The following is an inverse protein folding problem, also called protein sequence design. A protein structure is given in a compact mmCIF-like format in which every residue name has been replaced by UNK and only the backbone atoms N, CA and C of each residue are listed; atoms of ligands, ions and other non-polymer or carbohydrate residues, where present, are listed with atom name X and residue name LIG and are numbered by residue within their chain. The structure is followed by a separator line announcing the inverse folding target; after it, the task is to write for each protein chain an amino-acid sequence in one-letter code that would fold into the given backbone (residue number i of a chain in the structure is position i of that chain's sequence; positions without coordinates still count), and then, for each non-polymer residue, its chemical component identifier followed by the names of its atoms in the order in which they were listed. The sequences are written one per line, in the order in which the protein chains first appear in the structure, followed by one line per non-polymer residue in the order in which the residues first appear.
data_IF_385906480906
#
_entry.id   IF_385906480906
#
_cell.length_a   1.000
_cell.length_b   1.000
_cell.length_c   1.000
_cell.angle_alpha   90.00
_cell.angle_beta   90.00
_cell.angle_gamma   90.00
#
_symmetry.space_group_name_H-M   'P 1'
#
loop_
_entity.id
_entity.type
_entity.pdbx_description
1 polymer ?
#
# COMPACT_ATOMS: atom_id res chain seq x y z
N UNK A 1 11.00 -3.31 -22.48
CA UNK A 1 9.90 -3.53 -21.90
C UNK A 1 9.90 -3.61 -20.31
N UNK A 2 11.17 -3.97 -19.30
CA UNK A 2 10.83 -3.66 -17.83
C UNK A 2 10.79 -2.18 -17.76
N UNK A 3 11.01 -1.76 -18.24
CA UNK A 3 10.87 0.22 -18.12
C UNK A 3 9.03 0.56 -18.18
N UNK A 4 8.85 -0.50 -18.79
CA UNK A 4 6.95 -0.07 -19.29
C UNK A 4 6.34 -0.99 -18.02
N UNK A 5 6.65 -1.88 -17.60
CA UNK A 5 6.45 -2.81 -16.37
C UNK A 5 6.33 -1.69 -15.12
N UNK A 6 7.57 -1.02 -14.84
CA UNK A 6 7.70 -0.11 -13.54
C UNK A 6 7.10 0.71 -13.53
N UNK A 7 7.05 1.32 -14.77
CA UNK A 7 5.93 2.40 -15.07
C UNK A 7 4.36 1.72 -14.75
N UNK A 8 3.99 1.19 -15.46
CA UNK A 8 2.40 0.62 -14.80
C UNK A 8 2.19 0.04 -13.49
N UNK A 9 3.30 -1.04 -12.98
CA UNK A 9 3.38 -0.99 -11.33
C UNK A 9 3.05 0.41 -10.58
N UNK A 10 4.17 1.70 -10.75
CA UNK A 10 4.38 2.61 -10.40
C UNK A 10 2.45 3.53 -10.48
N UNK A 11 1.81 3.24 -11.58
CA UNK A 11 0.72 3.74 -11.44
C UNK A 11 -0.30 3.20 -10.63
N UNK A 12 -0.16 1.69 -10.75
CA UNK A 12 -1.13 0.87 -10.09
C UNK A 12 -0.92 1.63 -8.72
N UNK A 13 0.65 1.25 -8.03
CA UNK A 13 0.15 1.81 -6.65
C UNK A 13 0.10 2.69 -6.45
N UNK A 14 0.43 3.97 -7.10
CA UNK A 14 -0.28 5.34 -7.03
C UNK A 14 -1.85 5.16 -6.79
N UNK A 15 -2.68 4.46 -7.68
CA UNK A 15 -3.89 4.70 -7.35
C UNK A 15 -4.48 3.63 -6.31
N UNK A 16 -4.07 2.47 -5.88
CA UNK A 16 -3.54 1.75 -4.98
C UNK A 16 -4.05 2.53 -3.54
N UNK A 17 -2.74 3.64 -3.32
CA UNK A 17 -2.54 4.47 -2.26
C UNK A 17 -3.81 5.15 -2.09
N UNK A 18 -4.21 6.03 -2.81
CA UNK A 18 -5.24 6.91 -3.50
C UNK A 18 -6.53 6.33 -3.18
N UNK A 19 -6.90 5.08 -3.19
CA UNK A 19 -8.13 4.51 -2.79
C UNK A 19 -8.17 3.96 -1.51
N UNK A 20 -6.88 3.80 -0.78
CA UNK A 20 -6.59 3.29 1.00
C UNK A 20 -7.92 4.28 1.46
N UNK A 21 -8.78 4.85 1.66
CA UNK A 21 -9.16 5.59 3.20
C UNK A 21 -8.25 5.89 4.22
N UNK A 22 -8.55 6.85 4.40
CA UNK A 22 -7.75 7.31 5.54
C UNK A 22 -8.34 6.63 6.72
N UNK A 23 -7.26 6.40 7.44
CA UNK A 23 -8.01 6.20 8.61
C UNK A 23 -8.88 7.43 9.42
N UNK A 24 -9.90 7.95 9.39
CA UNK A 24 -10.50 9.36 10.32
C UNK A 24 -10.21 9.44 11.58
N UNK A 25 -8.99 8.51 12.23
CA UNK A 25 -8.63 9.01 13.59
C UNK A 25 -6.99 8.99 13.23
N UNK A 26 -6.73 9.52 12.68
CA UNK A 26 -5.26 9.77 12.51
C UNK A 26 -4.56 11.50 13.87
N UNK A 27 -5.90 11.92 14.53
CA UNK A 27 -5.68 12.59 15.60
C UNK A 27 -4.61 12.05 17.39
N UNK A 28 -4.49 12.76 17.95
CA UNK A 28 -4.30 12.45 19.14
C UNK A 28 -5.42 11.88 19.93
N UNK A 29 -6.73 12.31 19.50
CA UNK A 29 -7.97 11.36 19.66
C UNK A 29 -7.89 9.65 19.91
N UNK A 30 -7.06 9.63 18.33
CA UNK A 30 -6.87 8.04 18.32
C UNK A 30 -6.08 7.16 19.23
N UNK A 31 -4.55 7.61 19.27
CA UNK A 31 -4.13 7.48 20.32
C UNK A 31 -4.46 6.36 21.51
N UNK A 32 -5.47 8.09 22.45
CA UNK A 32 -5.97 7.71 23.71
C UNK A 32 -7.23 6.34 23.78
N UNK A 33 -8.04 6.57 22.47
CA UNK A 33 -9.30 5.84 22.31
C UNK A 33 -9.03 4.63 21.69
N UNK A 34 -8.54 3.65 20.88
CA UNK A 34 -8.44 3.03 19.76
C UNK A 34 -7.02 2.48 20.33
N UNK A 35 -6.98 0.68 21.27
CA UNK A 35 -6.40 -0.27 21.18
C UNK A 35 -6.00 -1.04 19.94
N UNK A 36 -6.21 -1.05 18.66
CA UNK A 36 -7.00 -1.43 17.94
C UNK A 36 -5.11 -2.28 17.23
N UNK A 37 -4.19 -2.31 18.00
CA UNK A 37 -2.83 -2.92 17.74
C UNK A 37 -3.29 -4.52 17.03
N UNK A 38 -4.77 -4.96 17.79
CA UNK A 38 -5.07 -6.70 17.13
C UNK A 38 -6.10 -6.69 16.03
N UNK A 39 -6.70 -5.87 16.03
CA UNK A 39 -8.18 -5.39 15.80
C UNK A 39 -7.81 -5.92 13.61
N UNK A 40 -8.81 -6.78 13.64
CA UNK A 40 -8.24 -7.49 12.05
C UNK A 40 -9.16 -6.30 11.22
N UNK A 41 -8.09 -6.00 10.13
CA UNK A 41 -8.52 -5.21 9.12
C UNK A 41 -10.32 -5.19 8.34
N UNK A 42 -10.75 -4.51 7.79
CA UNK A 42 -11.73 -4.85 7.05
C UNK A 42 -11.15 -5.67 5.49
N UNK A 43 -11.81 -6.72 5.37
CA UNK A 43 -11.92 -7.45 4.05
C UNK A 43 -11.68 -6.19 2.90
N UNK A 44 -11.81 -5.38 2.90
CA UNK A 44 -11.45 -4.27 1.42
C UNK A 44 -9.59 -3.71 1.88
N UNK A 45 -9.88 -2.96 3.32
CA UNK A 45 -8.49 -3.06 3.91
C UNK A 45 -7.39 -3.74 3.57
N UNK A 46 -8.12 -5.33 3.80
CA UNK A 46 -6.91 -6.48 4.08
C UNK A 46 -6.62 -6.26 2.41
N UNK A 47 -7.46 -6.63 1.50
CA UNK A 47 -7.13 -6.43 -0.13
C UNK A 47 -6.50 -5.66 -0.23
N UNK A 48 -6.58 -4.14 -0.11
CA UNK A 48 -5.90 -3.00 -0.75
C UNK A 48 -4.34 -3.27 0.21
N UNK A 49 -4.33 -4.21 1.06
CA UNK A 49 -3.06 -4.25 1.92
C UNK A 49 -2.03 -5.40 1.21
N UNK A 50 -2.66 -6.31 1.25
CA UNK A 50 -2.20 -7.66 0.39
C UNK A 50 -1.59 -6.63 -0.79
N UNK A 51 -2.29 -6.19 -2.01
CA UNK A 51 -1.95 -5.84 -3.69
C UNK A 51 -0.78 -4.44 -3.04
N UNK A 52 -1.29 -3.86 -2.14
CA UNK A 52 0.01 -3.17 -1.97
C UNK A 52 1.30 -3.76 -1.55
N UNK A 53 1.68 -4.58 -0.52
CA UNK A 53 2.51 -4.93 -0.30
C UNK A 53 3.19 -5.55 -1.87
N UNK A 54 2.57 -6.86 -2.17
CA UNK A 54 2.94 -7.85 -3.83
C UNK A 54 3.18 -6.57 -4.68
N UNK A 55 2.72 -5.58 -4.52
CA UNK A 55 3.53 -4.45 -5.95
C UNK A 55 4.92 -3.75 -5.40
N UNK A 56 4.94 -3.62 -4.06
CA UNK A 56 5.90 -2.90 -3.99
C UNK A 56 6.92 -3.96 -3.48
N UNK A 57 7.11 -5.14 -3.63
CA UNK A 57 8.25 -6.23 -4.14
C UNK A 57 8.18 -6.11 -5.70
N UNK A 58 7.40 -6.24 -6.29
CA UNK A 58 7.47 -6.16 -7.75
C UNK A 58 8.76 -4.85 -8.25
N UNK A 59 7.63 -3.64 -7.63
CA UNK A 59 8.17 -2.62 -7.59
C UNK A 59 9.62 -1.91 -7.52
N UNK A 60 10.11 -2.52 -6.43
CA UNK A 60 11.35 -3.09 -6.43
C UNK A 60 12.48 -4.09 -6.85
N UNK A 61 12.10 -4.96 -7.10
CA UNK A 61 12.61 -6.19 -7.76
C UNK A 61 12.82 -5.31 -9.25
N UNK A 62 11.89 -4.29 -9.97
CA UNK A 62 12.44 -4.15 -10.99
C UNK A 62 13.20 -2.94 -10.71
N UNK A 63 13.17 -1.96 -9.92
CA UNK A 63 14.07 -1.41 -9.40
C UNK A 63 15.71 -1.73 -9.55
N UNK A 64 15.38 -2.59 -9.13
CA UNK A 64 16.90 -3.40 -8.62
C UNK A 64 17.50 -3.90 -9.91
N UNK A 65 16.70 -4.98 -10.96
CA UNK A 65 17.10 -5.26 -12.27
C UNK A 65 17.22 -3.97 -12.85
N UNK A 66 16.86 -2.65 -13.25
CA UNK A 66 16.72 -1.91 -13.54
C UNK A 66 18.50 -0.81 -13.39
N UNK A 67 18.64 -0.65 -12.06
CA UNK A 67 20.22 0.00 -11.70
C UNK A 67 21.17 -1.03 -11.63
N UNK A 68 20.94 -2.16 -11.60
CA UNK A 68 22.34 -3.21 -11.44
C UNK A 68 22.78 -3.18 -12.79
#
# INVERSE_FOLDING_TARGET
MLKLIGFIVSILLIIVIFLRTPQENVGLSSFATKSDIFSSPSSAERFLNIITAFGIIVYFSVALILNL
#
